data_IF_692823871574
#
_entry.id   IF_692823871574
#
_cell.length_a   1.000
_cell.length_b   1.000
_cell.length_c   1.000
_cell.angle_alpha   90.00
_cell.angle_beta   90.00
_cell.angle_gamma   90.00
#
_symmetry.space_group_name_H-M   'P 1'
#
loop_
_entity.id
_entity.type
_entity.pdbx_description
1 polymer ?
#
# COMPACT_ATOMS: atom_id res chain seq x y z
N UNK A 1 -0.98 5.30 12.52
CA UNK A 1 -1.96 4.36 12.61
C UNK A 1 -2.95 3.45 10.97
N UNK A 2 -2.20 4.89 9.58
CA UNK A 2 -2.64 3.35 8.41
C UNK A 2 -1.13 3.79 8.10
N UNK A 3 -0.93 2.76 7.09
CA UNK A 3 0.71 3.00 5.47
C UNK A 3 0.10 2.32 5.04
N UNK A 4 0.72 2.82 3.33
CA UNK A 4 0.15 2.00 2.43
C UNK A 4 1.39 2.31 1.52
N UNK A 5 1.83 0.53 1.29
CA UNK A 5 2.94 1.12 -0.03
C UNK A 5 2.13 0.35 -1.00
N UNK A 6 2.36 1.63 -2.12
CA UNK A 6 1.84 1.37 -3.28
C UNK A 6 2.72 0.91 -4.61
N UNK A 7 3.76 0.01 -4.10
CA UNK A 7 4.47 -0.94 -4.95
C UNK A 7 5.33 -1.56 -3.90
N UNK A 8 4.85 -2.84 -5.08
CA UNK A 8 4.83 -4.38 -3.83
C UNK A 8 6.57 -4.64 -3.81
N UNK A 9 7.83 -3.61 -4.49
CA UNK A 9 9.09 -4.07 -4.43
C UNK A 9 10.00 -2.71 -3.25
N UNK A 10 8.89 -1.81 -2.82
CA UNK A 10 9.45 -1.13 -1.81
C UNK A 10 10.05 -2.26 -0.41
N UNK A 11 8.50 -3.38 -0.23
CA UNK A 11 8.46 -4.11 0.84
C UNK A 11 10.15 -5.18 0.62
N UNK A 12 11.15 -5.34 -0.65
CA UNK A 12 11.91 -5.53 -0.64
C UNK A 12 13.36 -5.14 0.14
N UNK A 13 13.29 -3.55 -0.13
CA UNK A 13 14.11 -2.82 -0.51
C UNK A 13 14.48 -2.01 1.28
N UNK A 14 12.86 -1.48 1.94
CA UNK A 14 12.91 -0.59 2.39
C UNK A 14 11.88 -0.95 3.63
N UNK A 15 11.99 -0.50 5.29
CA UNK A 15 11.17 -0.70 6.15
C UNK A 15 9.84 0.33 6.02
N UNK A 16 9.15 -0.47 5.53
CA UNK A 16 8.15 0.78 5.32
C UNK A 16 6.70 0.19 6.66
N UNK A 17 7.22 -0.65 6.98
CA UNK A 17 6.28 -0.78 8.35
C UNK A 17 7.02 -0.33 9.72
N UNK A 18 8.27 0.34 9.69
CA UNK A 18 8.90 0.66 10.62
C UNK A 18 7.88 1.78 11.58
N UNK A 19 7.43 2.44 10.91
CA UNK A 19 6.64 3.57 11.68
C UNK A 19 4.72 3.27 12.20
N UNK A 20 4.69 1.74 11.29
CA UNK A 20 3.31 1.42 11.74
C UNK A 20 3.01 1.27 13.29
N UNK A 21 2.06 1.77 13.63
CA UNK A 21 1.43 1.45 14.92
C UNK A 21 0.94 0.12 15.34
N UNK A 22 0.74 -0.46 16.35
CA UNK A 22 0.27 -1.85 17.01
C UNK A 22 -1.32 -1.60 17.01
N UNK A 23 -1.99 -2.32 15.90
CA UNK A 23 -3.20 -2.35 15.14
C UNK A 23 -3.59 -1.20 14.04
N UNK A 24 -2.73 -1.11 13.75
CA UNK A 24 -2.65 -0.09 12.57
C UNK A 24 -2.96 -0.90 11.17
N UNK A 25 -3.23 -0.32 10.46
CA UNK A 25 -3.63 -0.65 8.73
C UNK A 25 -2.93 -0.92 8.02
N UNK A 26 -2.49 -1.93 6.84
CA UNK A 26 -1.54 -2.07 6.00
C UNK A 26 -2.24 -1.84 4.98
N UNK A 27 -1.79 -1.47 4.26
CA UNK A 27 -2.53 -1.63 2.80
C UNK A 27 -1.51 -1.88 1.58
N UNK A 28 -0.87 -2.65 0.97
CA UNK A 28 -0.36 -3.02 -0.52
C UNK A 28 -1.07 -3.19 -1.28
N UNK A 29 -0.44 -2.55 -2.37
CA UNK A 29 -0.51 -2.45 -3.93
C UNK A 29 0.43 -4.16 -3.99
N UNK A 30 -0.26 -5.17 -5.02
CA UNK A 30 0.24 -6.19 -5.14
C UNK A 30 0.09 -6.95 -6.52
N UNK A 31 0.01 -7.30 -7.35
CA UNK A 31 -0.17 -8.81 -8.14
C UNK A 31 -0.64 -9.77 -7.58
N UNK A 32 0.02 -10.19 -6.72
CA UNK A 32 -0.32 -11.46 -5.79
C UNK A 32 -1.94 -11.24 -5.13
N UNK A 33 -2.53 -12.84 -5.25
CA UNK A 33 -3.90 -12.48 -4.22
C UNK A 33 -4.05 -12.92 -3.16
N UNK A 34 -4.77 -12.63 -2.63
CA UNK A 34 -4.97 -13.16 -1.05
C UNK A 34 -4.34 -14.39 -0.67
N UNK A 35 -4.95 -15.93 -1.02
CA UNK A 35 -4.06 -16.10 -0.91
C UNK A 35 -2.27 -16.95 -1.37
N UNK A 36 -1.77 -15.83 -1.47
CA UNK A 36 -0.34 -16.00 -1.90
C UNK A 36 0.48 -15.20 -1.38
N UNK A 37 -0.49 -13.73 -1.57
CA UNK A 37 0.72 -13.03 -0.94
C UNK A 37 1.34 -12.90 -0.16
N UNK A 38 1.37 -13.95 1.08
CA UNK A 38 1.98 -13.81 2.17
C UNK A 38 3.02 -14.65 2.31
N UNK A 39 3.26 -15.63 0.84
CA UNK A 39 4.15 -16.09 0.48
C UNK A 39 5.58 -15.27 0.19
N UNK A 40 5.27 -14.32 -0.33
CA UNK A 40 6.13 -13.60 -1.44
C UNK A 40 6.19 -12.47 -0.21
N UNK A 41 6.13 -11.97 1.17
CA UNK A 41 6.51 -11.07 1.94
C UNK A 41 8.01 -11.38 2.52
N UNK A 42 8.93 -10.73 2.81
CA UNK A 42 10.07 -11.13 3.18
C UNK A 42 9.66 -11.19 4.89
N UNK A 43 10.78 -12.02 5.55
CA UNK A 43 10.49 -12.17 6.77
C UNK A 43 10.10 -11.25 7.93
N UNK A 44 11.12 -9.92 7.92
CA UNK A 44 10.60 -8.91 8.72
C UNK A 44 9.26 -8.38 8.53
N UNK A 45 8.68 -8.14 7.37
CA UNK A 45 7.24 -7.86 7.12
C UNK A 45 6.41 -8.42 7.53
N UNK A 46 6.51 -10.33 7.44
CA UNK A 46 6.05 -11.01 7.79
C UNK A 46 5.79 -11.23 9.74
N UNK A 47 7.04 -10.85 10.15
CA UNK A 47 7.14 -10.39 11.86
C UNK A 47 6.29 -9.32 12.26
N UNK A 48 6.40 -7.99 11.41
CA UNK A 48 6.27 -6.98 11.95
C UNK A 48 4.81 -6.67 11.55
N UNK A 49 4.01 -7.48 10.69
CA UNK A 49 2.38 -7.60 10.66
C UNK A 49 1.53 -8.26 12.04
N UNK A 50 2.35 -9.66 12.13
CA UNK A 50 1.95 -10.39 13.34
C UNK A 50 2.41 -9.48 14.73
N UNK A 51 3.40 -9.25 15.20
CA UNK A 51 4.08 -8.34 16.60
C UNK A 51 2.81 -6.88 16.43
N UNK A 52 2.78 -6.83 15.51
CA UNK A 52 1.93 -5.34 15.65
C UNK A 52 0.39 -5.77 15.09
N UNK A 53 0.28 -6.89 15.18
CA UNK A 53 -1.33 -7.70 14.91
C UNK A 53 -2.16 -6.70 13.73
N UNK A 54 -1.62 -6.35 12.51
CA UNK A 54 -1.82 -5.53 11.54
C UNK A 54 -2.90 -6.22 10.98
N UNK A 55 -3.70 -4.81 10.44
CA UNK A 55 -5.17 -5.22 9.66
C UNK A 55 -4.50 -5.06 8.16
N UNK A 56 -4.38 -6.14 7.67
CA UNK A 56 -3.53 -6.16 6.66
C UNK A 56 -4.80 -6.24 5.25
N UNK A 57 -4.46 -5.74 4.56
CA UNK A 57 -5.38 -5.45 2.80
C UNK A 57 -4.34 -4.83 1.43
N UNK A 58 -4.97 -5.89 1.10
CA UNK A 58 -4.31 -5.89 -0.50
C UNK A 58 -5.10 -5.71 -1.81
N UNK A 59 -4.80 -5.02 -2.55
CA UNK A 59 -5.23 -5.02 -3.89
C UNK A 59 -4.28 -4.90 -5.33
N UNK A 60 -4.59 -5.58 -6.75
CA UNK A 60 -3.95 -5.19 -7.73
C UNK A 60 -4.36 -3.84 -8.24
N UNK A 61 -3.54 -2.89 -8.13
CA UNK A 61 -4.65 -1.56 -8.41
C UNK A 61 -4.14 -0.95 -10.26
N UNK A 62 -2.95 -2.15 -10.68
CA UNK A 62 -2.74 -2.13 -12.69
C UNK A 62 -4.17 -2.49 -13.09
N UNK A 63 -4.20 -4.00 -12.65
CA UNK A 63 -5.56 -4.57 -13.04
C UNK A 63 -6.92 -3.84 -12.87
N UNK A 64 -6.87 -3.31 -11.42
CA UNK A 64 -8.55 -2.43 -11.83
C UNK A 64 -8.16 -1.16 -12.64
N UNK A 65 -7.20 -0.49 -12.84
CA UNK A 65 -6.74 0.76 -13.40
C UNK A 65 -6.98 -0.14 -15.25
N UNK A 66 -6.41 -0.89 -15.55
CA UNK A 66 -6.51 -1.46 -17.05
C UNK A 66 -8.07 -1.64 -17.07
N UNK A 67 -8.83 -2.37 -16.54
CA UNK A 67 -10.42 -3.06 -16.52
C UNK A 67 -11.06 -1.74 -16.59
N UNK A 68 -10.76 -0.79 -15.89
CA UNK A 68 -11.26 0.26 -15.72
C UNK A 68 -10.93 1.86 -16.81
N UNK A 69 -10.09 1.50 -17.39
CA UNK A 69 -9.77 1.90 -18.92
C UNK A 69 -8.74 3.34 -18.48
N UNK A 70 -8.31 3.67 -17.11
CA UNK A 70 -7.16 4.31 -16.45
C UNK A 70 -6.12 4.35 -16.93
N UNK A 71 -5.55 3.39 -17.34
CA UNK A 71 -4.23 2.92 -17.95
C UNK A 71 -3.35 2.23 -17.05
N UNK A 72 -2.51 2.65 -16.93
CA UNK A 72 -1.75 2.51 -15.70
C UNK A 72 -1.58 3.71 -13.92
N UNK A 73 -3.00 4.33 -14.02
CA UNK A 73 -2.59 5.52 -13.36
C UNK A 73 -3.55 4.90 -11.96
N UNK A 74 -3.27 4.57 -11.00
CA UNK A 74 -3.92 4.03 -9.86
C UNK A 74 -4.16 4.90 -8.62
N UNK A 75 -3.59 6.60 -8.95
CA UNK A 75 -4.43 7.57 -7.72
C UNK A 75 -5.31 7.26 -6.82
N UNK A 76 -6.53 7.74 -7.97
CA UNK A 76 -7.82 7.64 -7.87
C UNK A 76 -8.22 6.06 -6.78
N UNK A 77 -7.51 5.04 -7.22
CA UNK A 77 -7.48 3.40 -6.69
C UNK A 77 -7.22 3.41 -5.44
N UNK A 78 -6.46 4.28 -5.04
CA UNK A 78 -5.13 3.92 -3.72
C UNK A 78 -5.62 5.20 -2.79
N UNK A 79 -6.28 6.14 -3.65
CA UNK A 79 -7.11 7.03 -2.28
C UNK A 79 -8.73 6.66 -2.03
N UNK A 80 -9.39 5.81 -3.06
CA UNK A 80 -10.30 4.88 -2.44
C UNK A 80 -10.19 4.11 -1.38
N UNK A 81 -8.72 2.94 -1.48
CA UNK A 81 -9.10 2.01 -0.63
C UNK A 81 -8.53 2.94 0.68
N UNK A 82 -7.74 3.80 0.57
CA UNK A 82 -7.30 5.07 1.45
C UNK A 82 -8.71 5.17 2.60
N UNK A 83 -9.90 5.52 1.96
CA UNK A 83 -11.14 5.94 2.67
C UNK A 83 -11.68 4.84 3.20
N UNK A 84 -11.58 4.03 2.20
CA UNK A 84 -12.68 2.57 2.88
C UNK A 84 -11.79 2.21 3.74
N UNK A 85 -10.91 2.40 4.05
CA UNK A 85 -10.17 1.21 5.14
C UNK A 85 -9.83 2.51 6.09
N UNK A 86 -9.83 4.16 5.85
CA UNK A 86 -9.64 4.93 7.12
C UNK A 86 -10.99 4.58 8.16
N UNK A 87 -10.93 3.73 8.83
CA UNK A 87 -11.68 3.39 10.32
C UNK A 87 -12.27 4.66 10.91
N UNK A 88 -12.86 5.71 10.44
CA UNK A 88 -13.08 7.24 10.62
C UNK A 88 -14.12 7.23 11.82
N UNK A 89 -14.55 6.47 12.89
CA UNK A 89 -16.32 6.59 13.63
C UNK A 89 -16.70 7.43 13.18
N UNK A 90 -16.32 8.73 12.58
CA UNK A 90 -17.03 9.75 11.82
C UNK A 90 -17.69 10.14 10.78
N UNK A 91 -17.08 9.45 9.39
CA UNK A 91 -17.34 9.14 8.54
C UNK A 91 -17.42 7.52 7.88
N UNK A 92 -18.99 7.27 8.04
CA UNK A 92 -19.23 6.25 7.29
C UNK A 92 -19.11 6.06 5.73
N UNK A 93 -18.90 5.05 5.12
CA UNK A 93 -18.39 4.61 4.30
C UNK A 93 -18.65 4.65 3.15
N UNK A 94 -20.29 4.95 2.96
CA UNK A 94 -21.03 5.72 2.39
C UNK A 94 -20.74 6.93 1.98
N UNK A 95 -20.61 7.49 2.66
CA UNK A 95 -19.97 9.36 2.89
C UNK A 95 -18.25 9.65 2.80
N UNK A 96 -17.66 8.07 2.52
CA UNK A 96 -16.63 8.56 2.59
C UNK A 96 -16.81 8.25 0.64
N UNK A 97 -17.37 7.45 -0.16
CA UNK A 97 -17.44 6.87 -1.49
C UNK A 97 -17.78 8.55 -2.34
N UNK A 98 -19.07 9.16 -1.41
CA UNK A 98 -19.72 10.63 -1.72
C UNK A 98 -18.72 11.38 -1.91
N UNK A 99 -17.77 11.99 -0.35
CA UNK A 99 -17.00 12.42 -1.00
C UNK A 99 -15.71 12.29 -1.88
N UNK A 100 -15.52 11.27 -2.30
CA UNK A 100 -14.50 10.85 -3.29
C UNK A 100 -15.05 11.13 -4.62
N UNK A 101 -16.49 10.71 -4.75
CA UNK A 101 -17.26 11.16 -6.21
C UNK A 101 -17.38 12.56 -6.31
N UNK A 102 -17.24 13.39 -5.52
CA UNK A 102 -17.60 15.08 -5.24
C UNK A 102 -16.11 15.77 -5.47
N UNK A 103 -15.30 14.89 -4.95
CA UNK A 103 -13.73 15.10 -5.18
C UNK A 103 -12.84 15.14 -6.42
N UNK A 104 -13.70 13.52 -7.45
CA UNK A 104 -13.45 13.35 -8.69
C UNK A 104 -14.10 14.12 -9.43
N UNK A 105 -15.43 14.81 -9.39
CA UNK A 105 -15.79 16.02 -10.24
C UNK A 105 -15.23 16.80 -9.94
N UNK A 106 -14.68 18.03 -9.07
CA UNK A 106 -14.30 18.90 -8.61
C UNK A 106 -12.82 19.26 -9.36
N UNK A 107 -11.92 17.61 -9.65
CA UNK A 107 -10.81 18.05 -10.00
C UNK A 107 -10.37 17.98 -11.60
N UNK A 108 -11.41 16.60 -11.70
CA UNK A 108 -11.46 16.53 -13.49
C UNK A 108 -12.89 16.68 -14.05
N UNK A 109 -13.34 17.63 -13.60
CA UNK A 109 -14.45 18.30 -13.90
C UNK A 109 -14.32 18.57 -15.85
N UNK A 110 -13.21 19.66 -15.74
CA UNK A 110 -12.70 20.14 -16.67
C UNK A 110 -11.88 19.33 -18.04
N UNK A 111 -12.08 17.96 -18.22
CA UNK A 111 -11.40 17.08 -18.09
C UNK A 111 -12.63 15.98 -19.21
N UNK A 112 -13.95 16.58 -18.95
CA UNK A 112 -15.30 16.00 -19.71
C UNK A 112 -15.64 15.10 -19.09
N UNK A 113 -17.39 14.39 -19.34
CA UNK A 113 -17.64 13.05 -18.43
C UNK A 113 -16.73 12.08 -18.64
N UNK A 114 -16.54 11.52 -19.87
CA UNK A 114 -16.16 10.67 -19.61
C UNK A 114 -14.91 10.23 -18.86
N UNK A 115 -13.99 10.77 -18.29
CA UNK A 115 -12.88 10.76 -17.11
C UNK A 115 -13.36 10.85 -15.76
N UNK A 116 -15.03 11.12 -15.77
CA UNK A 116 -15.38 11.47 -14.51
C UNK A 116 -15.97 10.14 -13.93
N UNK A 117 -16.44 8.99 -15.61
CA UNK A 117 -17.19 8.16 -15.30
C UNK A 117 -16.32 7.35 -15.08
N UNK A 118 -15.06 7.06 -15.97
CA UNK A 118 -13.77 5.88 -15.54
C UNK A 118 -13.68 6.52 -14.34
N UNK A 119 -13.48 7.64 -13.66
CA UNK A 119 -12.41 7.31 -12.48
C UNK A 119 -13.92 6.92 -11.57
N UNK A 120 -15.32 6.73 -11.58
CA UNK A 120 -16.25 6.33 -10.93
C UNK A 120 -16.35 4.84 -10.59
N UNK A 121 -16.20 4.17 -11.82
CA UNK A 121 -16.21 3.23 -12.17
C UNK A 121 -14.26 2.11 -12.19
N UNK A 122 -13.14 3.54 -11.60
CA UNK A 122 -12.56 2.60 -10.79
C UNK A 122 -12.73 3.01 -9.50
N UNK A 123 -13.68 3.30 -9.00
CA UNK A 123 -14.17 4.07 -7.06
C UNK A 123 -14.96 2.77 -6.65
N UNK A 124 -15.72 2.31 -7.83
CA UNK A 124 -16.78 0.92 -7.72
C UNK A 124 -16.05 -0.34 -8.12
N UNK A 125 -14.68 -0.23 -8.62
CA UNK A 125 -14.07 -1.55 -8.76
C UNK A 125 -13.27 -1.50 -7.85
N UNK A 126 -12.67 -0.62 -7.47
CA UNK A 126 -11.34 -0.46 -6.13
C UNK A 126 -12.38 -1.70 -4.67
N UNK A 127 -13.51 -1.24 -4.50
CA UNK A 127 -14.33 -1.77 -3.58
C UNK A 127 -14.41 -3.41 -3.34
N UNK A 128 -14.65 -3.61 -4.83
CA UNK A 128 -14.87 -5.13 -5.34
C UNK A 128 -13.63 -5.93 -4.69
N UNK A 129 -12.08 -4.98 -5.37
CA UNK A 129 -11.00 -5.95 -5.50
C UNK A 129 -10.11 -5.40 -4.51
N UNK A 130 -10.77 -5.09 -3.33
CA UNK A 130 -10.01 -4.83 -1.90
C UNK A 130 -10.44 -6.14 -0.57
N UNK A 131 -9.14 -6.71 -0.43
CA UNK A 131 -9.24 -8.03 0.18
C UNK A 131 -8.62 -7.65 1.20
N UNK A 132 -9.50 -8.28 2.28
CA UNK A 132 -8.21 -8.62 3.48
C UNK A 132 -7.55 -9.72 3.44
N UNK A 133 -6.52 -9.93 3.98
CA UNK A 133 -6.05 -10.68 4.17
C UNK A 133 -5.43 -11.19 5.92
N UNK A 134 -6.46 -12.81 5.70
CA UNK A 134 -6.69 -13.48 7.30
C UNK A 134 -4.70 -13.24 7.90
N UNK A 135 -4.93 -12.98 9.47
CA UNK A 135 -3.71 -13.12 9.43
C UNK A 135 -3.37 -14.78 9.79
N UNK A 136 -2.45 -15.12 10.11
CA UNK A 136 -1.55 -16.15 9.48
C UNK A 136 -0.53 -15.99 10.92
N UNK A 137 -0.69 -16.68 12.25
CA UNK A 137 0.26 -16.65 13.75
C UNK A 137 1.55 -16.93 12.96
N UNK A 138 2.16 -17.39 11.75
CA UNK A 138 3.32 -18.34 11.79
C UNK A 138 4.24 -17.52 10.33
N UNK A 139 5.22 -16.77 11.01
CA UNK A 139 6.22 -16.23 9.74
C UNK A 139 7.11 -17.34 9.09
N UNK A 140 6.12 -17.71 7.46
CA UNK A 140 6.70 -18.47 7.00
C UNK A 140 8.00 -18.16 5.86
N UNK A 141 8.31 -17.23 5.77
CA UNK A 141 9.36 -16.40 4.42
C UNK A 141 10.53 -17.18 5.34
N UNK A 142 11.03 -17.80 4.09
CA UNK A 142 12.72 -17.81 4.10
C UNK A 142 13.56 -17.02 3.55
N UNK A 143 13.26 -15.36 3.53
CA UNK A 143 14.33 -14.85 2.70
C UNK A 143 14.13 -13.60 3.29
N UNK A 144 14.84 -12.64 3.54
CA UNK A 144 14.88 -10.76 3.74
C UNK A 144 15.16 -10.14 3.40
N UNK A 145 14.68 -8.80 3.20
CA UNK A 145 15.05 -7.39 2.48
C UNK A 145 16.86 -7.56 2.57
N UNK A 146 16.98 -7.04 1.15
CA UNK A 146 18.58 -7.05 0.83
C UNK A 146 18.99 -5.97 1.31
N UNK A 147 20.05 -5.70 1.86
CA UNK A 147 20.91 -4.47 1.87
C UNK A 147 20.94 -3.32 1.57
N UNK A 148 20.41 -2.75 1.23
CA UNK A 148 20.48 -1.18 0.64
C UNK A 148 21.86 -0.67 0.17
N UNK A 149 23.05 -1.09 0.43
CA UNK A 149 24.43 -1.47 0.16
C UNK A 149 24.82 -2.65 0.19
N UNK A 150 25.73 -3.19 -0.71
CA UNK A 150 26.44 -4.21 -0.39
C UNK A 150 27.78 -4.41 0.50
N UNK A 151 27.85 -5.62 1.38
CA UNK A 151 28.59 -5.70 2.66
C UNK A 151 29.98 -5.43 2.16
N UNK A 152 30.61 -5.79 0.79
CA UNK A 152 32.65 -5.24 0.65
C UNK A 152 31.60 -3.51 0.53
N UNK A 153 31.06 -2.98 0.35
CA UNK A 153 31.10 -1.33 0.68
C UNK A 153 32.19 -0.73 0.80
N UNK A 154 32.71 0.57 1.27
CA UNK A 154 33.41 1.08 2.21
C UNK A 154 32.81 1.34 3.26
N UNK A 155 33.33 1.94 4.80
CA UNK A 155 32.03 1.78 5.47
C UNK A 155 31.92 2.75 5.24
N UNK A 156 32.25 4.08 5.31
CA UNK A 156 31.23 5.33 4.76
C UNK A 156 30.07 5.49 3.97
N UNK A 157 30.32 4.34 3.25
CA UNK A 157 28.81 4.12 2.42
C UNK A 157 27.91 3.10 2.65
N UNK A 158 28.95 2.10 3.83
CA UNK A 158 27.76 1.37 4.99
C UNK A 158 27.35 2.33 5.99
N UNK A 159 28.10 3.26 6.44
CA UNK A 159 27.56 3.69 8.01
C UNK A 159 26.65 5.27 7.93
N UNK A 160 26.98 5.82 6.77
CA UNK A 160 26.69 7.22 6.18
C UNK A 160 25.60 6.93 5.11
N UNK A 161 26.16 6.62 3.87
CA UNK A 161 25.11 6.70 2.49
C UNK A 161 24.11 5.14 2.67
N UNK A 162 23.94 4.82 3.20
CA UNK A 162 23.25 3.25 3.59
C UNK A 162 21.95 4.31 3.90
N UNK A 163 22.10 4.87 5.69
CA UNK A 163 21.38 5.35 6.82
C UNK A 163 20.61 6.51 5.61
N UNK A 164 21.27 7.76 5.03
CA UNK A 164 20.81 8.24 3.86
C UNK A 164 19.54 7.77 3.09
N UNK A 165 20.16 6.15 2.41
CA UNK A 165 19.25 5.88 1.59
C UNK A 165 17.75 5.26 2.18
N UNK A 166 18.05 4.69 3.28
CA UNK A 166 16.69 4.06 4.19
C UNK A 166 16.12 5.28 4.57
N UNK A 167 15.96 6.59 4.44
CA UNK A 167 15.60 7.93 4.74
C UNK A 167 15.60 7.56 6.29
N UNK A 168 16.71 7.51 6.82
CA UNK A 168 17.69 7.88 8.11
C UNK A 168 19.12 8.77 8.22
N UNK A 169 18.75 9.45 7.73
CA UNK A 169 19.32 10.59 7.34
C UNK A 169 20.00 11.58 9.08
N UNK A 170 18.61 11.21 9.46
CA UNK A 170 18.68 12.31 10.42
C UNK A 170 18.80 12.13 11.76
N UNK A 171 19.59 10.64 11.39
CA UNK A 171 19.93 9.77 13.03
C UNK A 171 21.48 9.83 12.77
N UNK A 172 22.08 10.18 12.02
CA UNK A 172 23.69 10.25 11.64
C UNK A 172 23.98 11.11 12.44
#
# INVERSE_FOLDING_TARGET
>A
NFVAVHQFNFLERYDMLRLAAPGATFQLDTPYPPNEVWNHLPRSVQETIIEKNLHFYIIDAVSVARETGMGRRINSIMQTCFFALMNLPSLPTDKAIEAIKAAIVKTYGKRGQAVIDQNFAAVDATLHNLHKVPLTPEVTSLWERQPVVPDFAPEFIRSVTARMIEGLGDEL
#
